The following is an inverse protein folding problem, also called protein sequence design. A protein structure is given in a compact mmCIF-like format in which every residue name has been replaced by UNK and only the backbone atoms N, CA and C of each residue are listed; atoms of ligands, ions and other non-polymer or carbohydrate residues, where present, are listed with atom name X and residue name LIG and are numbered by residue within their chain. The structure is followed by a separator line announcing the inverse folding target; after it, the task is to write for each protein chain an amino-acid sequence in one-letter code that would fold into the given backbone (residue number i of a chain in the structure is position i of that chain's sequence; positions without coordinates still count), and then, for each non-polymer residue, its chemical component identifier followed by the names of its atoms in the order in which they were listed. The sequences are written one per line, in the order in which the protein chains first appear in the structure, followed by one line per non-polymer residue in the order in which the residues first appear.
data_IF_602207498258
#
_entry.id   IF_602207498258
#
_cell.length_a   1.000
_cell.length_b   1.000
_cell.length_c   1.000
_cell.angle_alpha   90.00
_cell.angle_beta   90.00
_cell.angle_gamma   90.00
#
_symmetry.space_group_name_H-M   'P 1'
#
loop_
_entity.id
_entity.type
_entity.pdbx_description
1 polymer ?
#
# COMPACT_ATOMS: atom_id res chain seq x y z
N UNK A 1 -0.86 35.91 23.51
CA UNK A 1 -0.87 34.06 23.98
C UNK A 1 -1.44 33.46 23.57
N UNK A 2 -0.74 32.72 22.94
CA UNK A 2 -1.92 30.97 22.59
C UNK A 2 -1.73 30.38 23.97
N UNK A 3 -2.76 29.92 24.18
CA UNK A 3 -2.68 28.80 26.00
C UNK A 3 -2.04 27.64 24.91
N UNK A 4 -0.65 27.17 25.44
CA UNK A 4 -0.28 26.23 25.40
C UNK A 4 -0.57 25.27 26.20
N UNK A 5 -1.27 23.78 25.70
CA UNK A 5 -1.19 23.36 26.43
C UNK A 5 0.06 22.61 27.68
N UNK A 6 -0.37 22.29 29.22
CA UNK A 6 0.56 22.21 30.00
C UNK A 6 1.32 20.52 29.63
N UNK A 7 2.53 20.28 29.59
CA UNK A 7 3.34 18.89 29.42
C UNK A 7 2.72 17.81 30.06
N UNK A 8 1.88 18.28 31.23
CA UNK A 8 1.62 17.14 32.47
C UNK A 8 -0.21 16.44 31.74
N UNK A 9 -0.92 17.65 30.74
CA UNK A 9 -2.04 17.26 30.13
C UNK A 9 -1.56 16.83 28.61
N UNK A 10 -0.98 16.94 28.43
CA UNK A 10 -0.11 16.13 27.25
C UNK A 10 0.02 14.77 27.35
N UNK A 11 0.66 15.08 28.08
CA UNK A 11 0.95 13.30 28.41
C UNK A 11 0.28 12.51 29.17
N UNK A 12 -0.73 12.70 30.08
CA UNK A 12 -2.38 12.13 29.92
C UNK A 12 -2.62 11.77 29.01
N UNK A 13 -3.00 12.84 27.98
CA UNK A 13 -3.78 12.50 26.28
C UNK A 13 -2.98 11.54 25.78
N UNK A 14 -1.86 11.65 25.82
CA UNK A 14 -1.01 10.47 24.97
C UNK A 14 -0.86 9.23 25.45
N UNK A 15 -0.95 9.16 27.22
CA UNK A 15 -1.01 7.86 27.55
C UNK A 15 -2.60 6.99 27.52
N UNK A 16 -3.44 8.39 27.65
CA UNK A 16 -4.74 7.53 27.17
C UNK A 16 -5.05 7.20 25.86
N UNK A 17 -4.51 8.17 25.02
CA UNK A 17 -4.64 7.88 23.75
C UNK A 17 -4.00 5.87 23.00
N UNK A 18 -2.50 6.10 23.95
CA UNK A 18 -2.03 4.66 23.64
C UNK A 18 -2.24 3.56 24.30
N UNK A 19 -3.44 4.00 25.45
CA UNK A 19 -3.85 2.96 26.48
C UNK A 19 -4.55 2.36 25.08
N UNK A 20 -5.91 3.00 25.10
CA UNK A 20 -7.20 3.29 24.00
C UNK A 20 -6.70 2.23 22.71
N UNK A 21 -5.53 2.54 22.04
CA UNK A 21 -5.33 2.01 20.94
C UNK A 21 -4.66 0.22 21.60
N UNK A 22 -3.73 0.33 22.71
CA UNK A 22 -3.42 -1.12 22.87
C UNK A 22 -4.34 -1.50 23.09
N UNK A 23 -5.82 -1.14 23.59
CA UNK A 23 -7.03 -1.96 23.90
C UNK A 23 -7.64 -2.32 22.44
N UNK A 24 -8.29 -1.36 21.85
CA UNK A 24 -8.50 -1.71 20.63
C UNK A 24 -7.45 -3.15 19.62
N UNK A 25 -6.23 -2.81 19.87
CA UNK A 25 -5.10 -3.88 19.23
C UNK A 25 -4.97 -5.14 19.48
N UNK A 26 -5.83 -5.45 20.70
CA UNK A 26 -5.84 -6.62 21.87
C UNK A 26 -7.57 -7.19 21.22
N UNK A 27 -8.12 -6.38 21.66
CA UNK A 27 -9.66 -6.73 21.29
C UNK A 27 -9.74 -7.16 19.91
N UNK A 28 -9.27 -6.47 18.81
CA UNK A 28 -9.85 -6.51 17.28
C UNK A 28 -8.52 -6.81 16.65
N UNK A 29 -7.00 -6.99 17.07
CA UNK A 29 -5.65 -7.45 16.02
C UNK A 29 -5.80 -8.57 15.41
N UNK A 30 -6.46 -9.87 15.93
CA UNK A 30 -6.62 -10.98 15.96
C UNK A 30 -7.34 -11.53 14.34
N UNK A 31 -8.55 -10.44 14.98
CA UNK A 31 -9.98 -10.56 13.37
C UNK A 31 -9.47 -9.70 12.40
N UNK A 32 -8.50 -8.49 12.70
CA UNK A 32 -7.89 -7.46 11.62
C UNK A 32 -6.67 -8.37 10.83
N UNK A 33 -5.78 -9.30 11.21
CA UNK A 33 -4.82 -9.94 11.22
C UNK A 33 -5.17 -11.31 10.26
N UNK A 34 -6.56 -11.79 10.85
CA UNK A 34 -6.78 -12.62 9.94
C UNK A 34 -8.12 -12.72 8.76
N UNK A 35 -8.05 -11.03 8.85
CA UNK A 35 -9.03 -10.89 7.54
C UNK A 35 -7.65 -10.51 6.60
N UNK A 36 -6.48 -10.13 7.05
CA UNK A 36 -5.42 -9.93 5.86
C UNK A 36 -4.14 -11.30 5.57
N UNK A 37 -5.06 -12.18 6.28
CA UNK A 37 -3.93 -13.23 6.30
C UNK A 37 -3.86 -13.75 4.80
N UNK A 38 -5.14 -14.12 4.20
CA UNK A 38 -5.39 -14.53 2.61
C UNK A 38 -4.31 -13.44 1.43
N UNK A 39 -4.04 -12.42 1.98
CA UNK A 39 -3.48 -11.01 1.28
C UNK A 39 -2.07 -11.30 1.50
N UNK A 40 -1.65 -11.32 2.58
CA UNK A 40 -0.27 -11.96 3.04
C UNK A 40 0.37 -13.03 2.50
N UNK A 41 -0.55 -14.22 2.37
CA UNK A 41 -0.53 -15.53 1.83
C UNK A 41 0.71 -15.18 0.50
N UNK A 42 -0.75 -14.34 -0.39
CA UNK A 42 -0.32 -13.98 -1.46
C UNK A 42 0.76 -13.08 -2.19
N UNK A 43 1.04 -12.20 -0.90
CA UNK A 43 1.94 -11.34 -0.85
C UNK A 43 3.33 -11.84 -0.80
N UNK A 44 3.70 -12.79 0.07
CA UNK A 44 4.79 -13.50 0.15
C UNK A 44 5.22 -14.28 -0.84
N UNK A 45 4.15 -15.13 -1.29
CA UNK A 45 4.09 -16.25 -2.25
C UNK A 45 4.72 -15.14 -3.54
N UNK A 46 3.88 -14.31 -4.44
CA UNK A 46 4.60 -13.29 -5.19
C UNK A 46 5.87 -13.13 -5.21
N UNK A 47 6.18 -12.25 -3.96
CA UNK A 47 7.48 -11.88 -3.30
C UNK A 47 8.57 -13.11 -3.84
N UNK A 48 8.42 -14.22 -3.05
CA UNK A 48 9.49 -15.38 -3.52
C UNK A 48 9.30 -15.44 -4.70
N UNK A 49 8.33 -15.99 -5.45
CA UNK A 49 8.15 -16.10 -7.06
C UNK A 49 9.17 -14.94 -7.48
N UNK A 50 8.74 -13.79 -7.04
CA UNK A 50 10.03 -12.79 -7.76
C UNK A 50 11.14 -13.03 -7.57
N UNK A 51 11.67 -13.26 -6.83
CA UNK A 51 12.98 -13.19 -6.08
C UNK A 51 13.72 -14.07 -6.43
N UNK A 52 12.82 -15.67 -6.07
CA UNK A 52 13.36 -16.81 -6.57
C UNK A 52 13.63 -17.13 -8.15
N UNK A 53 13.24 -16.35 -8.62
CA UNK A 53 12.97 -15.92 -10.44
C UNK A 53 14.19 -15.87 -11.20
N UNK A 54 14.94 -16.67 -11.86
CA UNK A 54 15.94 -16.21 -12.66
C UNK A 54 15.87 -14.58 -13.15
N UNK A 55 16.92 -13.66 -13.02
CA UNK A 55 16.90 -12.51 -13.25
C UNK A 55 16.17 -12.00 -14.90
N UNK A 56 16.85 -12.93 -15.70
CA UNK A 56 16.85 -12.45 -17.41
C UNK A 56 15.43 -13.06 -17.41
N UNK A 57 15.14 -13.81 -16.71
CA UNK A 57 13.45 -13.94 -16.85
C UNK A 57 12.92 -13.00 -16.74
N UNK A 58 12.75 -12.38 -15.50
CA UNK A 58 12.37 -11.44 -14.72
C UNK A 58 12.12 -10.11 -16.01
N UNK A 59 13.88 -9.98 -16.01
CA UNK A 59 13.59 -8.58 -17.66
C UNK A 59 12.79 -8.68 -18.39
N UNK A 60 12.95 -9.94 -18.98
CA UNK A 60 12.09 -10.31 -20.40
C UNK A 60 11.07 -9.99 -20.26
N UNK A 61 10.20 -10.33 -19.04
CA UNK A 61 8.79 -10.51 -18.74
C UNK A 61 8.17 -8.66 -19.01
N UNK A 62 9.26 -8.14 -17.79
CA UNK A 62 8.59 -6.54 -18.39
C UNK A 62 8.87 -6.11 -19.11
N UNK A 63 10.35 -6.46 -19.86
CA UNK A 63 10.29 -5.86 -21.08
C UNK A 63 9.44 -6.20 -22.16
N UNK A 64 8.71 -7.54 -21.56
CA UNK A 64 7.72 -7.78 -22.99
C UNK A 64 6.43 -7.02 -22.94
N UNK A 65 6.42 -6.54 -21.28
CA UNK A 65 5.01 -5.58 -20.79
C UNK A 65 5.27 -4.34 -21.23
N UNK A 66 6.53 -4.14 -20.72
CA UNK A 66 6.49 -2.54 -21.54
C UNK A 66 6.73 -2.00 -23.00
N UNK A 67 6.80 -3.22 -23.54
CA UNK A 67 6.12 -3.45 -25.11
C UNK A 67 5.14 -3.65 -25.63
N UNK A 68 4.30 -4.29 -25.16
CA UNK A 68 2.70 -4.69 -25.41
C UNK A 68 2.33 -3.17 -25.27
N UNK A 69 2.63 -2.55 -24.07
CA UNK A 69 2.11 -1.25 -23.33
C UNK A 69 2.17 0.11 -24.21
N UNK A 70 3.73 0.10 -24.68
CA UNK A 70 3.89 1.51 -25.39
C UNK A 70 3.98 1.16 -26.84
N UNK A 71 4.42 -0.01 -27.36
CA UNK A 71 5.15 -0.37 -28.75
C UNK A 71 6.37 0.48 -29.16
N UNK A 72 6.69 1.19 -28.27
CA UNK A 72 8.26 2.02 -28.14
C UNK A 72 9.25 1.23 -27.57
N UNK A 73 10.49 1.01 -28.91
CA UNK A 73 11.84 0.37 -28.62
C UNK A 73 12.83 0.35 -27.10
N UNK A 74 12.11 2.53 -27.74
CA UNK A 74 13.01 3.07 -26.29
C UNK A 74 12.77 2.65 -25.16
N UNK A 75 11.16 2.39 -24.61
CA UNK A 75 10.62 2.40 -23.45
C UNK A 75 11.23 0.56 -23.00
N UNK A 76 11.40 0.10 -23.58
CA UNK A 76 11.76 -0.95 -23.80
C UNK A 76 13.09 -1.82 -23.19
N UNK A 77 13.81 -0.50 -23.93
CA UNK A 77 15.60 -0.47 -23.37
C UNK A 77 15.62 0.24 -22.51
N UNK A 78 14.90 1.25 -22.60
CA UNK A 78 14.95 2.03 -20.88
C UNK A 78 14.62 1.16 -19.44
N UNK A 79 13.65 0.64 -19.42
CA UNK A 79 13.48 -0.55 -18.77
C UNK A 79 14.25 -1.99 -18.30
N UNK A 80 14.49 -2.43 -19.60
CA UNK A 80 15.65 -3.10 -19.35
C UNK A 80 16.84 -2.25 -18.89
N UNK A 81 17.42 -1.59 -18.95
CA UNK A 81 18.56 -0.47 -18.24
C UNK A 81 18.49 -0.50 -16.79
N UNK A 82 17.39 0.17 -16.72
CA UNK A 82 16.93 -0.06 -15.45
C UNK A 82 17.01 -1.08 -14.90
N UNK A 83 16.19 -1.88 -14.87
CA UNK A 83 16.46 -3.54 -13.88
C UNK A 83 17.84 -3.45 -13.97
N UNK A 84 18.83 -3.86 -14.89
CA UNK A 84 20.18 -4.13 -14.71
C UNK A 84 21.26 -2.78 -13.76
N UNK A 85 21.41 -1.94 -13.69
CA UNK A 85 21.45 -0.96 -12.94
C UNK A 85 21.01 -1.60 -11.41
N UNK A 86 19.69 -1.61 -11.02
CA UNK A 86 19.65 -2.23 -9.89
C UNK A 86 19.75 -2.95 -9.54
N UNK A 87 19.97 -4.37 -10.23
CA UNK A 87 20.54 -5.17 -9.87
C UNK A 87 22.09 -5.09 -10.02
N UNK A 88 23.12 -4.04 -11.01
CA UNK A 88 24.26 -3.72 -10.14
C UNK A 88 24.62 -3.19 -8.84
N UNK A 89 23.56 -2.50 -8.49
CA UNK A 89 23.98 -2.26 -7.00
C UNK A 89 23.37 -3.11 -5.79
N UNK A 90 23.07 -4.31 -5.97
CA UNK A 90 22.40 -5.41 -5.07
C UNK A 90 21.45 -5.25 -4.62
N UNK A 91 20.28 -4.19 -5.12
CA UNK A 91 19.24 -4.20 -4.47
C UNK A 91 18.27 -4.86 -5.30
N UNK A 92 18.32 -5.45 -6.07
CA UNK A 92 17.37 -6.54 -6.65
C UNK A 92 16.15 -7.35 -5.63
N UNK A 93 16.53 -7.62 -4.65
CA UNK A 93 15.69 -7.89 -3.54
C UNK A 93 14.68 -7.32 -3.32
N UNK A 94 14.68 -5.99 -2.72
CA UNK A 94 14.48 -4.72 -2.74
C UNK A 94 13.30 -4.10 -3.43
N UNK A 95 13.87 -4.32 -4.95
CA UNK A 95 13.12 -3.94 -5.95
C UNK A 95 11.98 -5.31 -6.67
N UNK A 96 11.95 -6.52 -6.43
CA UNK A 96 11.12 -7.14 -6.09
C UNK A 96 10.10 -7.55 -5.13
N UNK A 97 10.24 -6.77 -3.92
CA UNK A 97 9.74 -6.72 -3.09
C UNK A 97 8.54 -5.75 -3.25
N UNK A 98 9.20 -4.72 -3.77
CA UNK A 98 7.83 -3.44 -4.03
C UNK A 98 7.06 -3.75 -4.88
N UNK A 99 7.86 -4.39 -6.40
CA UNK A 99 7.01 -4.69 -7.23
C UNK A 99 5.81 -5.70 -6.35
N UNK A 100 6.16 -6.46 -6.14
CA UNK A 100 5.02 -7.49 -5.14
C UNK A 100 3.97 -6.77 -4.24
N UNK A 101 4.55 -6.15 -3.59
CA UNK A 101 3.47 -5.17 -2.93
C UNK A 101 2.78 -4.07 -4.01
N UNK A 102 3.51 -3.12 -4.53
CA UNK A 102 2.78 -2.65 -5.79
C UNK A 102 1.51 -3.48 -6.87
N UNK A 103 1.91 -4.41 -6.78
CA UNK A 103 0.98 -5.82 -8.13
C UNK A 103 -0.57 -6.12 -7.10
N UNK A 104 0.02 -6.35 -5.69
CA UNK A 104 -1.20 -6.98 -4.71
C UNK A 104 -1.88 -5.69 -4.27
N UNK A 105 -1.59 -4.43 -3.73
CA UNK A 105 -2.14 -3.47 -3.77
C UNK A 105 -2.84 -2.85 -4.65
N UNK A 106 -2.42 -2.41 -6.15
CA UNK A 106 -3.20 -2.35 -7.09
C UNK A 106 -4.44 -3.22 -7.19
N UNK A 107 -4.06 -4.69 -7.53
CA UNK A 107 -5.03 -5.77 -7.60
C UNK A 107 -5.96 -5.27 -6.73
N UNK A 108 -6.13 -5.12 -5.39
CA UNK A 108 -7.17 -5.27 -4.41
C UNK A 108 -7.90 -3.65 -4.76
N UNK A 109 -7.08 -2.33 -5.14
CA UNK A 109 -7.64 -1.38 -5.15
C UNK A 109 -8.56 -1.19 -6.77
N UNK A 110 -7.98 -2.18 -7.80
CA UNK A 110 -9.05 -2.85 -8.99
C UNK A 110 -10.18 -3.18 -8.45
N UNK A 111 -10.01 -4.22 -7.65
CA UNK A 111 -11.12 -5.23 -6.75
C UNK A 111 -12.68 -4.48 -6.78
N UNK A 112 -11.61 -3.47 -5.16
CA UNK A 112 -12.98 -2.87 -4.29
C UNK A 112 -13.32 -1.35 -5.12
N UNK A 113 -12.46 -0.94 -5.85
CA UNK A 113 -11.72 0.56 -6.18
C UNK A 113 -13.56 0.44 -7.28
N UNK A 114 -12.94 -0.60 -8.12
CA UNK A 114 -14.28 -0.39 -9.58
C UNK A 114 -15.61 -0.34 -9.04
N UNK A 115 -15.88 -1.39 -8.28
CA UNK A 115 -16.98 -1.76 -7.62
C UNK A 115 -17.82 -0.25 -7.10
N UNK A 116 -16.63 0.26 -6.48
CA UNK A 116 -17.32 1.29 -5.10
C UNK A 116 -17.57 2.72 -6.56
N UNK A 117 -16.64 2.87 -7.06
CA UNK A 117 -16.63 3.86 -8.13
C UNK A 117 -18.30 3.68 -9.48
N UNK A 118 -18.42 1.93 -9.59
CA UNK A 118 -19.66 2.25 -10.20
C UNK A 118 -20.47 2.67 -9.23
N UNK A 119 -20.62 2.07 -7.92
CA UNK A 119 -21.91 2.71 -7.55
C UNK A 119 -22.22 4.28 -6.98
N UNK A 120 -20.99 4.82 -6.96
CA UNK A 120 -20.67 6.24 -7.03
C UNK A 120 -21.37 6.89 -7.98
N UNK A 121 -21.34 6.38 -9.42
CA UNK A 121 -21.28 7.30 -10.73
C UNK A 121 -23.24 6.74 -10.63
N UNK A 122 -23.33 5.71 -10.15
CA UNK A 122 -25.07 5.20 -9.88
C UNK A 122 -26.04 6.13 -9.36
N UNK A 123 -25.40 6.26 -7.88
CA UNK A 123 -25.98 7.21 -7.04
C UNK A 123 -25.29 8.35 -6.13
N UNK A 124 -25.76 9.42 -6.31
CA UNK A 124 -25.63 10.78 -5.75
C UNK A 124 -25.35 11.00 -4.51
N UNK A 125 -26.33 10.44 -3.94
CA UNK A 125 -25.96 9.82 -2.49
C UNK A 125 -24.95 9.18 -1.46
N UNK A 126 -24.28 8.43 -2.97
CA UNK A 126 -23.20 7.36 -2.54
C UNK A 126 -21.68 8.28 -2.87
N UNK A 127 -21.88 8.84 -3.64
CA UNK A 127 -21.50 10.05 -3.80
C UNK A 127 -20.82 11.11 -3.03
N UNK A 128 -21.91 11.63 -2.65
CA UNK A 128 -21.68 13.00 -1.66
C UNK A 128 -21.50 12.34 -0.29
N UNK A 129 -21.46 11.06 0.15
CA UNK A 129 -21.01 10.37 1.28
C UNK A 129 -19.29 9.82 0.92
N UNK A 130 -18.80 9.19 0.34
CA UNK A 130 -18.03 8.56 -0.33
C UNK A 130 -16.71 10.08 -0.56
N UNK A 131 -16.84 10.89 -1.13
CA UNK A 131 -16.45 12.01 -2.02
C UNK A 131 -15.58 12.85 -0.68
N UNK A 132 -16.05 12.92 0.21
CA UNK A 132 -15.23 13.54 1.19
C UNK A 132 -14.09 12.78 1.85
N UNK A 133 -14.56 11.52 2.08
CA UNK A 133 -13.57 10.10 2.25
C UNK A 133 -12.35 10.28 1.58
N UNK A 134 -12.53 9.71 0.61
CA UNK A 134 -12.04 9.64 -0.98
C UNK A 134 -10.90 11.11 -0.42
N UNK A 135 -11.24 12.34 -0.68
CA UNK A 135 -10.23 13.43 -0.56
C UNK A 135 -9.81 13.77 1.03
N UNK A 136 -10.15 13.39 1.95
CA UNK A 136 -9.54 12.68 3.04
C UNK A 136 -7.97 11.94 3.21
N UNK A 137 -8.34 11.07 2.19
CA UNK A 137 -7.18 9.96 2.00
C UNK A 137 -6.25 10.89 1.22
N UNK A 138 -6.44 11.15 0.34
CA UNK A 138 -5.47 12.34 -0.72
C UNK A 138 -4.91 13.07 0.08
N UNK A 139 -5.51 14.03 0.70
CA UNK A 139 -4.91 15.07 1.47
C UNK A 139 -4.05 14.52 2.43
N UNK A 140 -4.33 14.27 3.29
CA UNK A 140 -3.61 13.53 4.59
C UNK A 140 -2.52 12.48 4.26
N UNK A 141 -0.83 13.03 4.27
CA UNK A 141 0.27 12.40 3.79
C UNK A 141 0.17 11.14 4.36
N UNK A 142 1.04 9.97 3.50
CA UNK A 142 0.93 8.43 3.75
C UNK A 142 1.51 8.17 4.67
N UNK A 143 2.33 8.75 6.04
CA UNK A 143 3.16 8.60 6.84
C UNK A 143 2.51 8.42 7.93
N UNK A 144 1.56 9.18 7.28
CA UNK A 144 0.05 9.15 9.19
C UNK A 144 -0.73 8.11 8.92
N UNK A 145 -1.04 7.67 8.14
CA UNK A 145 -1.88 5.89 7.91
C UNK A 145 -0.82 5.17 7.82
N UNK A 146 0.89 4.90 7.78
CA UNK A 146 1.35 3.99 8.62
C UNK A 146 1.73 3.88 9.63
N UNK A 147 1.96 4.96 10.50
CA UNK A 147 1.72 4.93 12.50
C UNK A 147 1.27 3.69 12.78
N UNK A 148 -0.64 3.88 12.38
CA UNK A 148 -1.22 3.06 13.51
C UNK A 148 -0.82 1.97 12.08
N UNK A 149 -0.89 1.71 11.38
CA UNK A 149 -0.93 0.46 10.74
C UNK A 149 0.33 -0.58 11.58
N UNK A 150 1.66 0.35 11.13
CA UNK A 150 3.05 -0.43 11.87
C UNK A 150 2.34 -0.88 13.18
N UNK A 151 1.52 0.10 14.06
CA UNK A 151 1.22 -0.37 15.56
C UNK A 151 0.74 -1.74 15.52
N UNK A 152 -0.28 -1.79 14.62
CA UNK A 152 -1.16 -2.93 14.83
C UNK A 152 -0.23 -4.28 14.13
N UNK A 153 0.34 -4.16 12.82
CA UNK A 153 0.97 -5.11 12.41
C UNK A 153 2.57 -5.32 12.76
N UNK A 154 3.25 -4.81 13.48
CA UNK A 154 4.58 -5.21 13.29
C UNK A 154 5.71 -4.02 12.16
N UNK A 155 6.63 -4.04 11.78
CA UNK A 155 7.45 -3.30 11.07
C UNK A 155 7.41 -4.83 9.77
N UNK A 156 7.26 -4.06 8.60
CA UNK A 156 7.51 -5.49 7.72
C UNK A 156 6.69 -4.94 6.03
N UNK A 157 6.50 -6.21 5.41
CA UNK A 157 5.47 -5.76 4.53
C UNK A 157 4.13 -5.55 4.22
N UNK A 158 3.59 -6.01 4.98
CA UNK A 158 2.04 -5.67 5.65
C UNK A 158 1.85 -4.40 5.69
N UNK A 159 2.49 -3.54 6.07
CA UNK A 159 1.55 -2.19 6.70
C UNK A 159 2.05 -1.33 5.54
N UNK A 160 3.19 -1.51 4.66
CA UNK A 160 3.48 -1.09 3.17
C UNK A 160 2.34 -1.91 2.44
N UNK A 161 1.74 -2.62 2.33
CA UNK A 161 0.81 -2.71 1.32
C UNK A 161 -0.83 -2.20 1.84
N UNK A 162 -1.12 -2.69 3.03
CA UNK A 162 -2.06 -1.40 3.64
C UNK A 162 -2.09 -0.18 3.38
N UNK A 163 -1.16 0.44 3.48
CA UNK A 163 -0.53 2.16 3.13
C UNK A 163 -0.75 2.43 1.79
N UNK A 164 0.14 1.52 0.98
CA UNK A 164 -0.47 1.48 -0.16
C UNK A 164 -1.59 1.45 -0.87
N UNK A 165 -2.44 0.52 -0.62
CA UNK A 165 -4.40 0.59 -0.73
C UNK A 165 -4.82 1.64 -0.50
N UNK A 166 -4.38 2.26 0.60
CA UNK A 166 -5.07 3.69 1.52
C UNK A 166 -4.89 4.17 0.41
N UNK A 167 -3.49 4.14 0.11
CA UNK A 167 -3.10 5.86 -0.74
C UNK A 167 -3.89 5.77 -2.22
N UNK A 168 -3.56 4.44 -2.45
CA UNK A 168 -3.70 4.10 -4.13
C UNK A 168 -4.93 4.15 -4.64
N UNK A 169 -6.34 3.69 -3.40
CA UNK A 169 -7.31 3.60 -3.74
C UNK A 169 -8.45 4.60 -4.27
N UNK A 170 -8.17 5.50 -3.48
CA UNK A 170 -9.17 7.18 -4.10
C UNK A 170 -8.83 7.58 -5.40
N UNK A 171 -7.80 7.48 -6.48
CA UNK A 171 -7.75 7.97 -7.89
C UNK A 171 -8.34 6.47 -8.28
N UNK A 172 -8.44 5.35 -8.28
CA UNK A 172 -8.99 4.38 -9.06
C UNK A 172 -10.52 4.37 -8.43
N UNK A 173 -11.12 4.93 -7.79
CA UNK A 173 -12.55 5.35 -7.95
C UNK A 173 -13.33 6.08 -8.31
#
# INVERSE_FOLDING_TARGET
NIPVMERSALRELKKSIDFSFKEFSRAYGDAIEGFFDPLLYFLIWLEKLLVSSPWPIVIGVFGLLAWIGSRSIKLVIGTIVCFLVIGYFGMWKNCMATVAIISVSTLVCIVVGIPIGVLMSKSSRAEKAILPVLDMMQTIPSFVYLIPVVMLFGVGLTPGVVATIIFALPPII
#
